data_IF_148636164995
#
_entry.id   IF_148636164995
#
_cell.length_a   1.000
_cell.length_b   1.000
_cell.length_c   1.000
_cell.angle_alpha   90.00
_cell.angle_beta   90.00
_cell.angle_gamma   90.00
#
_symmetry.space_group_name_H-M   'P 1'
#
loop_
_entity.id
_entity.type
_entity.pdbx_description
1 polymer ?
#
# COMPACT_ATOMS: atom_id res chain seq x y z
N UNK A 1 7.91 16.11 34.39
CA UNK A 1 8.48 14.61 33.77
C UNK A 1 7.19 14.43 33.05
N UNK A 2 7.17 14.83 31.58
CA UNK A 2 5.78 14.06 30.72
C UNK A 2 6.64 12.91 30.07
N UNK A 3 5.69 11.59 30.42
CA UNK A 3 6.34 10.57 29.94
C UNK A 3 5.35 10.37 28.65
N UNK A 4 6.22 10.79 27.30
CA UNK A 4 5.46 10.55 25.85
C UNK A 4 5.41 9.33 25.44
N UNK A 5 4.12 8.62 25.56
CA UNK A 5 4.22 7.32 24.86
C UNK A 5 4.28 7.34 23.61
N UNK A 6 5.77 6.47 23.37
CA UNK A 6 6.16 6.36 22.12
C UNK A 6 5.54 4.90 21.53
N UNK A 7 4.41 5.52 20.42
CA UNK A 7 3.80 4.05 20.05
C UNK A 7 4.54 3.93 19.09
N UNK A 8 5.70 3.28 19.19
CA UNK A 8 6.43 2.15 18.51
C UNK A 8 5.38 1.60 17.38
N UNK A 9 5.13 2.31 16.24
CA UNK A 9 4.48 1.45 15.04
C UNK A 9 5.42 0.14 14.57
N UNK A 10 4.84 -0.84 15.68
CA UNK A 10 6.34 -2.26 15.39
C UNK A 10 5.68 -2.54 13.96
N UNK A 11 6.97 -2.37 12.74
CA UNK A 11 7.17 -2.60 11.65
C UNK A 11 8.21 -3.71 12.05
N UNK A 12 7.44 -5.07 12.46
CA UNK A 12 7.97 -6.86 12.58
C UNK A 12 8.54 -6.78 10.73
N UNK A 13 10.10 -6.88 11.69
CA UNK A 13 11.23 -7.38 10.23
C UNK A 13 10.02 -8.63 9.97
N UNK A 14 10.39 -8.67 8.40
CA UNK A 14 9.33 -9.79 7.70
C UNK A 14 10.76 -10.68 7.52
N UNK A 15 10.64 -11.97 8.71
CA UNK A 15 11.79 -12.99 8.33
C UNK A 15 11.21 -13.61 7.11
N UNK A 16 12.28 -13.52 6.64
CA UNK A 16 11.78 -14.61 5.10
C UNK A 16 11.37 -15.83 5.67
N UNK A 17 10.01 -15.87 5.27
CA UNK A 17 9.45 -17.28 5.10
C UNK A 17 9.15 -17.31 3.87
N UNK A 18 9.84 -18.07 2.92
CA UNK A 18 9.86 -18.71 1.92
C UNK A 18 8.12 -19.33 1.79
N UNK A 19 7.43 -18.91 1.64
CA UNK A 19 5.63 -19.86 1.35
C UNK A 19 5.68 -20.45 -0.09
N UNK A 20 5.51 -21.11 -0.62
CA UNK A 20 5.32 -22.00 -1.15
C UNK A 20 4.35 -22.48 -1.04
N UNK A 21 3.31 -22.00 -1.55
CA UNK A 21 2.13 -22.85 -1.91
C UNK A 21 0.52 -22.03 -2.62
N UNK A 22 0.46 -21.97 -3.98
CA UNK A 22 -0.85 -22.19 -4.39
C UNK A 22 -2.35 -22.38 -3.79
N UNK A 23 -2.95 -21.32 -2.97
CA UNK A 23 -4.42 -21.27 -3.96
C UNK A 23 -5.28 -20.11 -4.13
N UNK A 24 -5.75 -19.99 -5.11
CA UNK A 24 -6.54 -19.19 -5.73
C UNK A 24 -7.67 -18.74 -5.09
N UNK A 25 -7.50 -17.86 -3.98
CA UNK A 25 -8.97 -17.58 -3.27
C UNK A 25 -9.90 -16.54 -4.42
N UNK A 26 -10.93 -17.25 -4.47
CA UNK A 26 -12.06 -16.18 -5.01
C UNK A 26 -12.64 -15.03 -3.99
N UNK A 27 -12.51 -13.88 -4.54
CA UNK A 27 -12.84 -12.58 -3.56
C UNK A 27 -14.59 -12.18 -3.95
N UNK A 28 -15.12 -12.28 -3.27
CA UNK A 28 -16.84 -11.83 -3.82
C UNK A 28 -16.83 -10.50 -3.02
N UNK A 29 -17.21 -9.46 -4.11
CA UNK A 29 -17.37 -7.72 -3.63
C UNK A 29 -18.60 -7.39 -2.72
N UNK A 30 -19.36 -7.37 -2.56
CA UNK A 30 -20.65 -7.06 -1.84
C UNK A 30 -21.33 -5.46 -2.18
N UNK A 31 -21.54 -5.14 -3.03
CA UNK A 31 -21.94 -4.21 -3.52
C UNK A 31 -23.63 -4.50 -3.91
N UNK A 32 -24.45 -3.83 -3.41
CA UNK A 32 -25.56 -3.85 -3.69
C UNK A 32 -26.31 -4.41 -5.16
N UNK A 33 -26.12 -5.98 -4.96
CA UNK A 33 -26.93 -6.48 -5.51
C UNK A 33 -26.17 -6.88 -7.38
N UNK A 34 -25.41 -6.65 -7.64
CA UNK A 34 -24.25 -6.97 -8.29
C UNK A 34 -22.98 -7.65 -8.07
N UNK A 35 -22.81 -9.01 -8.37
CA UNK A 35 -21.45 -9.51 -8.01
C UNK A 35 -20.93 -9.63 -8.43
N UNK A 36 -20.21 -8.64 -8.86
CA UNK A 36 -18.91 -8.58 -9.98
C UNK A 36 -16.93 -9.47 -9.14
N UNK A 37 -17.33 -11.12 -9.64
CA UNK A 37 -16.49 -11.72 -9.63
C UNK A 37 -14.74 -10.81 -10.08
N UNK A 38 -13.98 -10.23 -9.16
CA UNK A 38 -12.77 -9.80 -9.56
C UNK A 38 -11.95 -10.82 -9.15
N UNK A 39 -11.24 -11.87 -9.87
CA UNK A 39 -9.95 -12.72 -10.11
C UNK A 39 -9.17 -12.15 -9.58
N UNK A 40 -7.89 -12.27 -8.75
CA UNK A 40 -6.45 -11.32 -9.04
C UNK A 40 -6.29 -12.95 -9.80
N UNK A 41 -5.33 -12.43 -10.82
CA UNK A 41 -5.02 -13.45 -11.87
C UNK A 41 -3.92 -14.12 -10.89
N UNK A 42 -3.97 -15.19 -10.77
CA UNK A 42 -2.97 -16.01 -10.31
C UNK A 42 -1.30 -15.97 -10.36
N UNK A 43 -0.49 -15.97 -10.62
CA UNK A 43 1.02 -16.06 -10.74
C UNK A 43 1.10 -16.99 -11.98
N UNK A 44 0.80 -16.92 -13.52
CA UNK A 44 1.17 -17.74 -14.04
C UNK A 44 2.40 -16.95 -14.89
N UNK A 45 3.34 -17.76 -14.54
CA UNK A 45 4.80 -17.74 -15.25
C UNK A 45 4.59 -17.30 -16.39
N UNK A 46 5.20 -15.86 -16.83
CA UNK A 46 5.83 -15.51 -18.26
C UNK A 46 6.04 -13.93 -17.91
N UNK A 47 7.13 -13.45 -18.25
CA UNK A 47 7.93 -12.35 -18.37
C UNK A 47 6.83 -11.30 -19.03
N UNK A 48 5.88 -10.71 -18.70
CA UNK A 48 5.28 -9.11 -19.10
C UNK A 48 5.27 -8.87 -17.48
N UNK A 49 5.72 -7.79 -17.37
CA UNK A 49 5.91 -6.83 -16.49
C UNK A 49 4.49 -6.02 -16.94
N UNK A 50 3.15 -6.00 -16.07
CA UNK A 50 1.86 -5.72 -16.13
C UNK A 50 1.99 -4.36 -16.15
N UNK A 51 2.21 -3.60 -16.65
CA UNK A 51 2.37 -2.37 -16.99
C UNK A 51 1.12 -1.52 -16.38
N UNK A 52 1.35 -0.51 -15.27
CA UNK A 52 -0.10 0.50 -15.06
C UNK A 52 -1.08 1.08 -15.57
N UNK A 53 -0.64 1.31 -16.90
CA UNK A 53 -1.31 0.77 -18.17
C UNK A 53 -2.66 0.39 -18.23
N UNK A 54 -2.81 -1.10 -18.07
CA UNK A 54 -3.66 -1.65 -17.80
C UNK A 54 -4.94 -1.58 -17.23
N UNK A 55 -6.13 -1.85 -18.18
CA UNK A 55 -7.87 -1.75 -17.39
C UNK A 55 -7.80 -2.18 -15.80
N UNK A 56 -7.07 -3.04 -16.15
CA UNK A 56 -6.98 -3.74 -14.25
C UNK A 56 -6.19 -2.96 -13.20
N UNK A 57 -4.93 -2.46 -13.68
CA UNK A 57 -4.36 -1.46 -12.90
C UNK A 57 -4.70 -0.26 -12.54
N UNK A 58 -5.61 0.79 -13.74
CA UNK A 58 -6.22 1.85 -13.22
C UNK A 58 -7.07 1.22 -12.40
N UNK A 59 -7.82 0.37 -13.18
CA UNK A 59 -9.18 0.18 -11.64
C UNK A 59 -8.93 0.11 -10.18
N UNK A 60 -7.43 -0.96 -9.71
CA UNK A 60 -7.35 -1.34 -8.78
C UNK A 60 -6.24 0.51 -8.01
N UNK A 61 -5.81 1.15 -8.61
CA UNK A 61 -5.23 2.28 -8.05
C UNK A 61 -6.59 3.06 -8.22
N UNK A 62 -7.78 3.40 -8.80
CA UNK A 62 -9.05 4.20 -8.57
C UNK A 62 -9.04 3.48 -7.23
N UNK A 63 -9.85 2.28 -6.84
CA UNK A 63 -10.33 1.14 -5.51
C UNK A 63 -9.39 1.40 -4.67
N UNK A 64 -7.76 1.92 -4.51
CA UNK A 64 -7.66 2.23 -3.49
C UNK A 64 -7.73 4.06 -3.33
N UNK A 65 -7.91 4.88 -4.12
CA UNK A 65 -8.14 6.34 -4.03
C UNK A 65 -9.27 6.07 -3.50
N UNK A 66 -10.53 5.55 -3.89
CA UNK A 66 -11.65 5.66 -3.06
C UNK A 66 -11.80 5.65 -1.58
N UNK A 67 -10.91 4.67 -1.09
CA UNK A 67 -11.38 4.12 0.33
C UNK A 67 -10.56 4.90 1.06
N UNK A 68 -9.66 6.23 0.75
CA UNK A 68 -8.94 6.80 1.56
C UNK A 68 -7.99 6.54 3.32
N UNK A 69 -7.95 5.39 2.88
CA UNK A 69 -7.12 4.62 4.34
C UNK A 69 -5.89 4.09 3.54
N UNK A 70 -4.99 3.57 4.33
CA UNK A 70 -4.27 2.92 4.39
C UNK A 70 -3.91 2.03 5.31
N UNK A 71 -3.95 0.11 4.99
CA UNK A 71 -4.23 -0.62 5.69
C UNK A 71 -3.04 -1.24 6.26
N UNK A 72 -2.55 -1.83 7.20
CA UNK A 72 -2.02 -3.23 7.43
C UNK A 72 -2.77 -4.44 6.84
N UNK A 73 -1.46 -5.24 6.86
CA UNK A 73 -2.04 -6.94 6.52
C UNK A 73 -3.51 -7.84 7.34
N UNK A 74 -3.50 -7.27 8.12
CA UNK A 74 -4.69 -7.68 9.33
C UNK A 74 -5.65 -6.36 9.48
N UNK A 75 -7.30 -6.69 9.65
CA UNK A 75 -7.65 -5.21 10.06
C UNK A 75 -8.60 -5.66 10.68
N UNK A 76 -9.42 -4.85 11.52
CA UNK A 76 -10.91 -5.63 12.47
C UNK A 76 -10.55 -6.56 13.38
N UNK A 77 -11.51 -6.53 14.15
CA UNK A 77 -11.44 -7.84 15.48
C UNK A 77 -11.10 -9.16 14.96
N UNK A 78 -12.06 -9.12 14.00
CA UNK A 78 -12.20 -11.01 13.41
C UNK A 78 -10.38 -11.11 12.83
N UNK A 79 -9.01 -10.15 12.56
CA UNK A 79 -8.40 -10.88 12.17
C UNK A 79 -7.93 -10.70 10.20
N UNK A 80 -8.79 -9.97 9.79
CA UNK A 80 -9.52 -10.12 8.40
C UNK A 80 -8.07 -9.62 7.80
N UNK A 81 -8.02 -10.50 6.53
CA UNK A 81 -7.02 -9.55 5.95
C UNK A 81 -7.50 -8.98 5.05
N UNK A 82 -7.06 -7.28 4.54
CA UNK A 82 -7.90 -5.81 4.31
C UNK A 82 -6.70 -6.13 2.99
N UNK A 83 -7.98 -6.06 2.10
CA UNK A 83 -8.46 -5.88 0.77
C UNK A 83 -7.01 -4.76 -0.09
N UNK A 84 -7.12 -3.56 1.23
CA UNK A 84 -6.40 -2.35 0.79
C UNK A 84 -4.84 -2.87 0.52
N UNK A 85 -4.23 -3.85 1.74
CA UNK A 85 -3.27 -4.07 1.28
C UNK A 85 -3.23 -5.25 0.82
N UNK A 86 -3.64 -5.95 0.12
CA UNK A 86 -3.61 -6.86 -1.06
C UNK A 86 -3.61 -6.06 -2.63
N UNK A 87 -4.21 -4.86 -2.49
CA UNK A 87 -4.07 -4.14 -3.59
C UNK A 87 -2.10 -3.58 -3.50
N UNK A 88 -1.86 -3.37 -2.38
CA UNK A 88 -0.79 -2.91 -1.98
C UNK A 88 0.49 -3.49 -2.76
N UNK A 89 0.11 -5.37 -1.89
CA UNK A 89 0.93 -6.17 -2.61
C UNK A 89 0.93 -6.23 -4.24
N UNK A 90 -0.08 -6.17 -4.75
CA UNK A 90 0.11 -6.27 -6.30
C UNK A 90 0.65 -5.48 -6.92
N UNK A 91 0.34 -3.63 -6.33
CA UNK A 91 0.52 -3.30 -6.51
C UNK A 91 2.31 -2.74 -6.96
N UNK A 92 2.78 -3.33 -5.80
CA UNK A 92 4.03 -3.52 -4.94
C UNK A 92 5.08 -4.65 -6.07
N UNK A 93 4.61 -5.69 -6.33
CA UNK A 93 5.14 -6.67 -7.20
C UNK A 93 5.16 -6.54 -8.88
N UNK A 94 4.20 -6.03 -8.86
CA UNK A 94 4.20 -5.69 -10.61
C UNK A 94 4.17 -4.03 -11.27
N UNK A 95 4.32 -3.34 -10.45
CA UNK A 95 4.70 -2.33 -11.18
C UNK A 95 6.24 -1.86 -10.96
N UNK A 96 6.12 -0.95 -12.15
CA UNK A 96 8.00 -0.79 -12.39
C UNK A 96 8.43 0.77 -11.05
N UNK A 97 9.49 0.66 -11.12
CA UNK A 97 10.11 2.34 -9.99
C UNK A 97 9.29 3.59 -10.69
N UNK A 98 9.83 3.44 -12.05
CA UNK A 98 9.21 4.53 -12.39
C UNK A 98 7.60 4.81 -12.29
N UNK A 99 6.96 4.06 -12.67
CA UNK A 99 5.79 4.19 -12.54
C UNK A 99 5.70 4.33 -11.20
N UNK A 100 6.14 3.50 -9.98
CA UNK A 100 5.66 4.26 -9.05
C UNK A 100 5.98 5.67 -8.31
N UNK A 101 7.08 5.63 -9.07
CA UNK A 101 7.68 7.68 -8.67
C UNK A 101 6.67 7.86 -9.02
N UNK A 102 6.07 8.13 -10.57
CA UNK A 102 4.83 9.03 -10.91
C UNK A 102 3.56 8.61 -10.07
N UNK A 103 3.26 7.58 -9.71
CA UNK A 103 2.15 7.28 -8.52
C UNK A 103 2.87 8.02 -7.18
N UNK A 104 3.61 8.35 -6.95
CA UNK A 104 4.07 9.18 -5.69
C UNK A 104 3.26 10.90 -5.94
N UNK A 105 2.81 11.14 -6.95
CA UNK A 105 2.46 12.60 -7.68
C UNK A 105 0.82 12.43 -7.66
N UNK A 106 0.67 11.40 -7.47
CA UNK A 106 -1.24 11.09 -7.94
C UNK A 106 -1.95 11.55 -6.85
N UNK A 107 -3.02 11.85 -7.64
CA UNK A 107 -4.31 12.78 -6.73
C UNK A 107 -4.40 12.25 -5.59
N UNK A 108 -4.91 11.49 -4.66
CA UNK A 108 -5.16 10.76 -3.93
C UNK A 108 -3.51 10.31 -3.25
N UNK A 109 -4.37 10.90 -1.52
CA UNK A 109 -2.46 10.79 -0.34
C UNK A 109 -2.29 9.47 -0.40
N UNK A 110 -3.59 8.59 -0.22
CA UNK A 110 -3.28 6.92 -0.18
C UNK A 110 -2.80 6.12 -1.31
N UNK A 111 -3.03 6.89 -2.69
CA UNK A 111 -2.19 5.96 -3.82
C UNK A 111 -0.39 6.64 -3.44
N UNK A 112 -0.66 7.97 -3.22
CA UNK A 112 0.96 8.22 -3.06
C UNK A 112 1.86 7.49 -1.94
N UNK A 113 0.91 7.18 -0.71
CA UNK A 113 1.91 6.54 0.32
C UNK A 113 2.08 5.13 -0.30
N UNK A 114 0.93 4.50 -0.63
CA UNK A 114 1.60 2.88 -0.75
C UNK A 114 2.44 3.36 -2.19
N UNK A 115 2.55 4.10 -3.35
CA UNK A 115 3.71 4.35 -4.35
C UNK A 115 5.09 4.54 -3.46
N UNK A 116 5.10 5.44 -1.95
CA UNK A 116 6.65 5.73 -1.48
C UNK A 116 6.60 4.17 -0.81
N UNK A 117 5.39 3.42 -0.19
CA UNK A 117 5.90 2.52 0.18
C UNK A 117 6.45 1.81 -0.26
N UNK A 118 6.15 0.98 -1.98
CA UNK A 118 6.37 0.31 -2.65
C UNK A 118 7.86 0.65 -2.80
N UNK A 119 8.18 1.58 -3.31
CA UNK A 119 9.60 2.22 -3.56
C UNK A 119 10.53 2.06 -2.54
N UNK A 120 9.97 1.73 -0.88
CA UNK A 120 10.87 2.04 0.00
C UNK A 120 11.16 0.99 0.51
N UNK A 121 10.31 -0.92 0.05
CA UNK A 121 10.83 -1.75 0.51
C UNK A 121 11.57 -2.45 -0.89
N UNK A 122 11.26 -1.80 -2.10
CA UNK A 122 12.23 -2.07 -3.11
C UNK A 122 13.26 -1.20 -2.81
N UNK A 123 13.91 -0.68 -2.09
CA UNK A 123 15.37 0.25 -1.39
C UNK A 123 15.93 1.14 -2.25
N UNK A 124 14.44 1.26 -3.48
CA UNK A 124 14.54 2.63 -4.25
C UNK A 124 15.73 4.44 -3.99
N UNK A 125 16.64 4.44 -4.88
CA UNK A 125 17.08 5.37 -4.58
C UNK A 125 16.53 7.16 -4.46
N UNK A 126 15.40 7.13 -5.82
CA UNK A 126 14.88 8.12 -5.62
C UNK A 126 13.99 8.49 -4.10
N UNK A 127 13.93 8.12 -3.08
CA UNK A 127 12.89 8.14 -1.91
C UNK A 127 13.39 9.50 -0.87
N UNK A 128 14.66 9.77 -1.12
CA UNK A 128 15.05 11.61 -0.59
C UNK A 128 14.31 12.28 -1.58
N UNK A 129 14.65 12.40 -2.97
CA UNK A 129 14.20 13.33 -3.83
C UNK A 129 12.59 13.63 -3.59
N UNK A 130 12.32 12.29 -3.70
CA UNK A 130 10.46 12.22 -3.63
C UNK A 130 9.99 12.99 -2.11
N UNK A 131 10.84 12.44 -0.76
CA UNK A 131 10.27 13.23 -0.10
C UNK A 131 10.31 14.94 0.13
N UNK A 132 11.46 15.11 -0.97
CA UNK A 132 11.95 16.72 -0.47
C UNK A 132 11.06 17.28 -1.65
N UNK A 133 10.59 16.57 -2.20
CA UNK A 133 9.18 17.13 -3.37
C UNK A 133 7.72 17.53 -2.61
N UNK A 134 7.48 16.31 -1.81
CA UNK A 134 6.57 16.18 -0.77
C UNK A 134 6.51 16.39 0.67
N UNK A 135 7.83 17.64 1.14
CA UNK A 135 7.80 17.88 3.05
C UNK A 135 6.94 18.77 2.94
N UNK A 136 6.09 19.43 2.14
CA UNK A 136 4.52 20.46 2.60
C UNK A 136 3.67 19.37 2.20
N UNK A 137 3.48 18.00 1.66
CA UNK A 137 2.60 17.55 1.51
C UNK A 137 1.50 16.92 2.92
N UNK A 138 0.44 18.03 3.39
CA UNK A 138 -0.16 18.02 4.64
C UNK A 138 -1.69 16.95 4.26
N UNK A 139 -1.39 16.57 2.91
CA UNK A 139 -2.89 15.60 2.40
C UNK A 139 -3.07 14.53 4.13
N UNK A 140 -4.14 14.47 4.32
CA UNK A 140 -4.68 13.41 5.26
C UNK A 140 -5.26 12.25 4.65
N UNK A 141 -4.95 10.95 5.27
CA UNK A 141 -5.37 10.05 5.37
C UNK A 141 -6.20 9.09 6.60
N UNK A 142 -6.79 8.48 6.60
CA UNK A 142 -6.43 7.21 7.37
C UNK A 142 -5.13 5.55 7.80
N UNK A 143 -5.24 5.59 8.68
CA UNK A 143 -4.67 4.02 8.66
C UNK A 143 -4.85 3.56 9.74
N UNK A 144 -5.10 2.28 9.06
CA UNK A 144 -5.93 1.48 10.12
C UNK A 144 -4.73 -0.32 10.37
N UNK A 145 -4.44 -0.55 11.83
CA UNK A 145 -3.79 -1.97 11.78
C UNK A 145 -4.49 -2.11 13.10
N UNK A 146 -5.02 -3.49 12.67
CA UNK A 146 -6.12 -4.23 13.39
C UNK A 146 -7.41 -3.62 13.76
N UNK A 147 -7.63 -3.53 14.79
CA UNK A 147 -8.44 -2.21 15.55
C UNK A 147 -8.14 -0.82 15.56
N UNK A 148 -6.96 -0.65 15.28
CA UNK A 148 -6.79 0.77 15.73
C UNK A 148 -6.57 1.63 14.18
N UNK A 149 -7.91 2.47 14.48
CA UNK A 149 -7.36 3.50 13.27
C UNK A 149 -6.97 5.04 13.39
N UNK A 150 -5.83 5.73 12.99
CA UNK A 150 -5.50 7.29 13.36
C UNK A 150 -5.63 7.85 11.69
N UNK A 151 -5.34 9.11 12.04
CA UNK A 151 -5.34 9.87 10.73
C UNK A 151 -3.87 10.30 10.51
N UNK A 152 -3.48 10.51 9.30
CA UNK A 152 -1.62 10.68 9.54
C UNK A 152 -1.71 11.79 8.02
N UNK A 153 -0.77 12.55 8.20
CA UNK A 153 -0.43 13.53 6.44
C UNK A 153 0.80 12.59 5.83
N UNK A 154 1.06 12.68 4.87
CA UNK A 154 1.30 12.43 3.71
C UNK A 154 3.14 12.73 4.24
N UNK A 155 3.52 13.65 4.46
CA UNK A 155 4.65 14.03 4.72
C UNK A 155 5.34 13.50 6.07
N UNK A 156 4.63 13.60 7.09
CA UNK A 156 5.17 12.55 8.11
C UNK A 156 5.05 10.95 8.23
N UNK A 157 4.22 10.45 6.87
CA UNK A 157 4.44 9.05 6.82
C UNK A 157 5.71 9.31 6.04
N UNK A 158 5.97 9.34 5.11
CA UNK A 158 7.30 9.92 4.11
C UNK A 158 8.61 10.00 4.63
N UNK A 159 8.63 11.22 5.97
CA UNK A 159 9.43 11.38 7.01
C UNK A 159 9.76 10.26 7.89
N UNK A 160 8.76 9.39 8.36
CA UNK A 160 8.72 8.43 8.83
C UNK A 160 9.40 6.70 9.04
N UNK A 161 9.27 6.80 7.38
CA UNK A 161 9.46 5.70 6.30
C UNK A 161 11.42 5.45 6.15
N UNK A 162 11.67 6.87 6.04
CA UNK A 162 13.18 7.38 5.91
C UNK A 162 14.01 7.09 6.90
N UNK A 163 13.18 7.70 8.13
CA UNK A 163 14.23 7.23 9.75
C UNK A 163 14.65 5.80 9.68
N UNK A 164 13.71 5.19 9.28
CA UNK A 164 14.18 3.84 9.09
C UNK A 164 15.19 2.88 8.07
N UNK A 165 15.70 3.73 7.14
CA UNK A 165 16.41 3.57 6.08
C UNK A 165 18.03 3.74 6.11
N UNK A 166 18.50 4.23 7.66
CA UNK A 166 19.93 4.50 7.61
C UNK A 166 20.50 3.88 8.30
#
# INVERSE_FOLDING_TARGET
LSTRYINIFLMIPFSLTVFTSSKSRRYRLHSNGQSAKTTFPGNHSENETQKLSTPFARQLIAEMAIENRVDGAITGIAGTRSRQYERFEWLKNNAEEEELISLTDHVSPVVRVYAFYALYEKRSMALTEIYRKHINDYASFFTVNGNNQSSRRVNECFSHMLQYCQ
#
